data_IF_087129138428
#
_entry.id   IF_087129138428
#
_cell.length_a   1.000
_cell.length_b   1.000
_cell.length_c   1.000
_cell.angle_alpha   90.00
_cell.angle_beta   90.00
_cell.angle_gamma   90.00
#
_symmetry.space_group_name_H-M   'P 1'
#
loop_
_entity.id
_entity.type
_entity.pdbx_description
1 polymer ?
#
# COMPACT_ATOMS: atom_id res chain seq x y z
N UNK A 1 16.01 2.33 -5.09
CA UNK A 1 16.99 3.14 -3.90
C UNK A 1 17.81 2.58 -3.79
N UNK A 2 18.42 3.19 -3.17
CA UNK A 2 20.15 3.33 -2.74
C UNK A 2 20.35 2.32 -1.51
N UNK A 3 20.96 1.52 -0.86
CA UNK A 3 21.56 0.73 0.11
C UNK A 3 21.47 1.73 1.14
N UNK A 4 21.14 1.31 2.77
CA UNK A 4 21.31 2.23 3.28
C UNK A 4 20.70 3.35 3.80
N UNK A 5 19.30 3.28 2.09
CA UNK A 5 18.33 4.57 2.56
C UNK A 5 17.48 4.54 3.84
N UNK A 6 16.73 5.18 4.73
CA UNK A 6 15.83 4.95 5.61
C UNK A 6 14.94 4.81 5.26
N UNK A 7 13.98 4.04 5.37
CA UNK A 7 12.14 3.77 5.19
C UNK A 7 11.35 4.27 6.54
N UNK A 8 10.60 4.79 6.59
CA UNK A 8 9.04 4.46 7.07
C UNK A 8 8.13 3.58 6.64
N UNK A 9 7.45 2.24 7.08
CA UNK A 9 7.28 1.55 7.04
C UNK A 9 5.54 1.59 7.56
N UNK A 10 4.50 2.33 6.89
CA UNK A 10 2.96 2.67 7.19
C UNK A 10 2.73 1.45 7.38
N UNK A 11 2.80 0.30 8.50
CA UNK A 11 2.06 -0.37 9.10
C UNK A 11 3.30 -1.21 10.38
N UNK A 12 2.59 -2.29 10.44
CA UNK A 12 3.31 -2.44 12.15
C UNK A 12 4.41 -3.58 11.40
N UNK A 13 5.36 -3.85 12.46
CA UNK A 13 6.56 -4.75 11.72
C UNK A 13 6.11 -6.11 11.69
N UNK A 14 6.85 -6.79 10.05
CA UNK A 14 5.75 -7.63 9.53
C UNK A 14 7.19 -8.46 8.74
N UNK A 15 7.05 -9.51 7.83
CA UNK A 15 7.96 -10.29 7.62
C UNK A 15 8.47 -9.74 6.07
N UNK A 16 7.71 -8.60 5.57
CA UNK A 16 8.44 -8.11 4.45
C UNK A 16 9.23 -6.80 5.18
N UNK A 17 8.88 -6.33 6.12
CA UNK A 17 9.36 -4.92 6.46
C UNK A 17 11.02 -6.03 7.38
N UNK A 18 10.63 -6.60 7.51
CA UNK A 18 12.01 -7.58 8.16
C UNK A 18 12.81 -8.03 6.98
N UNK A 19 12.30 -8.20 5.81
CA UNK A 19 13.19 -8.80 4.34
C UNK A 19 13.90 -7.58 3.84
N UNK A 20 12.95 -6.45 3.98
CA UNK A 20 13.59 -5.10 3.28
C UNK A 20 14.79 -4.64 3.94
N UNK A 21 14.52 -4.59 5.57
CA UNK A 21 15.59 -4.57 6.74
C UNK A 21 16.96 -5.17 6.05
N UNK A 22 16.74 -6.75 6.12
CA UNK A 22 18.00 -7.58 6.01
C UNK A 22 18.61 -7.13 4.47
N UNK A 23 18.35 -6.54 3.39
CA UNK A 23 18.57 -6.35 2.18
C UNK A 23 19.14 -5.19 2.38
N UNK A 24 19.56 -4.79 3.68
CA UNK A 24 20.73 -3.57 3.96
C UNK A 24 19.99 -2.04 3.82
N UNK A 25 18.76 -1.66 4.44
CA UNK A 25 17.81 -0.56 4.44
C UNK A 25 17.43 -0.96 6.03
N UNK A 26 17.60 0.83 6.36
CA UNK A 26 17.24 1.01 7.97
C UNK A 26 15.11 1.02 7.93
N UNK A 27 14.53 0.21 8.36
CA UNK A 27 13.01 0.12 8.56
C UNK A 27 13.08 0.33 9.66
N UNK A 28 11.81 1.91 9.82
CA UNK A 28 11.15 2.30 10.59
C UNK A 28 9.47 1.67 10.60
N UNK A 29 8.87 0.98 11.73
CA UNK A 29 7.77 0.93 11.28
C UNK A 29 6.73 1.68 12.35
N UNK A 30 5.32 1.99 11.94
CA UNK A 30 4.49 2.26 12.39
C UNK A 30 4.13 1.57 14.07
N UNK A 31 3.45 1.82 14.64
CA UNK A 31 2.71 0.68 15.83
C UNK A 31 1.45 0.29 15.84
N UNK A 32 0.60 0.90 14.76
CA UNK A 32 -0.79 0.17 14.88
C UNK A 32 -2.04 0.97 14.82
N UNK A 33 -1.50 2.35 15.10
CA UNK A 33 -2.42 3.60 15.02
C UNK A 33 -3.65 3.81 14.12
N UNK A 34 -4.56 3.97 14.33
CA UNK A 34 -5.57 4.56 13.72
C UNK A 34 -5.09 5.46 12.28
N UNK A 35 -4.00 5.63 11.47
CA UNK A 35 -3.82 6.15 9.93
C UNK A 35 -4.67 7.43 9.43
N UNK A 36 -6.22 7.27 9.78
CA UNK A 36 -7.03 7.79 9.35
C UNK A 36 -7.19 9.52 10.46
N UNK A 37 -6.85 9.05 11.57
CA UNK A 37 -6.68 10.19 12.82
C UNK A 37 -5.12 10.43 13.37
N UNK A 38 -4.40 9.45 13.49
CA UNK A 38 -3.23 9.72 13.89
C UNK A 38 -1.99 9.42 13.55
N UNK A 39 -1.78 10.23 12.21
CA UNK A 39 -0.58 10.01 11.23
C UNK A 39 -0.12 11.07 11.77
N UNK A 40 -0.09 12.03 12.60
CA UNK A 40 0.62 13.17 12.93
C UNK A 40 2.10 13.09 12.92
N UNK A 41 2.47 12.06 13.62
CA UNK A 41 3.75 11.61 14.22
C UNK A 41 4.30 11.36 12.77
N UNK A 42 4.39 10.77 11.50
CA UNK A 42 4.71 10.40 10.36
C UNK A 42 4.55 11.24 9.57
N UNK A 43 4.21 12.42 9.66
CA UNK A 43 4.16 13.30 8.61
C UNK A 43 5.68 13.74 8.13
N UNK A 44 6.24 14.40 9.39
CA UNK A 44 7.79 14.53 9.07
C UNK A 44 8.86 14.04 9.74
N UNK A 45 9.12 12.60 9.36
CA UNK A 45 10.20 12.06 10.27
C UNK A 45 11.84 11.90 9.98
N UNK A 46 11.88 12.46 8.55
CA UNK A 46 13.13 13.09 7.93
C UNK A 46 13.49 11.90 6.94
N UNK A 47 12.77 10.38 6.96
CA UNK A 47 13.24 9.33 6.19
C UNK A 47 13.01 10.03 4.30
N UNK A 48 14.13 8.95 4.45
CA UNK A 48 14.25 9.03 2.54
C UNK A 48 12.86 8.85 1.85
N UNK A 49 12.09 7.78 2.28
CA UNK A 49 11.40 6.66 1.51
C UNK A 49 10.24 6.41 2.83
N UNK A 50 9.13 6.68 2.06
CA UNK A 50 7.82 5.89 2.49
C UNK A 50 7.70 4.50 1.96
N UNK A 51 7.14 3.50 2.75
CA UNK A 51 6.49 2.51 2.39
C UNK A 51 4.79 2.78 2.67
N UNK A 52 4.13 1.66 2.45
CA UNK A 52 2.56 1.57 2.65
C UNK A 52 2.49 0.69 1.41
N UNK A 53 2.66 -0.65 2.00
CA UNK A 53 1.67 -2.22 1.12
C UNK A 53 0.28 -2.73 2.04
N UNK A 54 -0.55 -2.65 0.65
CA UNK A 54 -1.74 -3.24 1.41
C UNK A 54 -2.06 -2.44 2.59
N UNK A 55 -2.56 -0.89 2.57
CA UNK A 55 -2.71 0.23 3.63
C UNK A 55 -3.94 0.70 3.30
N UNK A 56 -3.92 1.41 2.35
CA UNK A 56 -4.13 2.38 1.51
C UNK A 56 -6.23 2.66 1.73
N UNK A 57 -6.60 0.67 1.07
CA UNK A 57 -7.73 0.20 1.22
C UNK A 57 -8.55 0.01 2.37
N UNK A 58 -7.57 0.11 3.76
CA UNK A 58 -8.28 -0.21 5.13
C UNK A 58 -8.70 1.58 5.70
N UNK A 59 -7.76 2.71 4.87
CA UNK A 59 -8.33 3.94 5.40
C UNK A 59 -9.31 4.08 4.84
N UNK A 60 -9.94 5.18 6.12
CA UNK A 60 -11.83 6.16 5.15
C UNK A 60 -11.15 6.87 4.44
N UNK A 61 -10.06 7.49 4.88
CA UNK A 61 -9.86 8.93 4.31
C UNK A 61 -7.82 8.72 3.66
N UNK A 62 -7.48 8.30 2.71
CA UNK A 62 -6.30 8.08 2.49
C UNK A 62 -5.41 9.18 1.93
N UNK A 63 -6.63 10.25 1.36
CA UNK A 63 -6.02 11.60 0.85
C UNK A 63 -4.95 12.16 2.15
N UNK A 64 -5.52 12.39 3.01
CA UNK A 64 -5.66 12.79 4.33
C UNK A 64 -3.71 12.83 4.84
N UNK A 65 -3.29 11.14 4.45
CA UNK A 65 -2.26 11.18 5.15
C UNK A 65 -1.34 11.65 3.93
N UNK A 66 -1.62 10.93 2.37
CA UNK A 66 -0.96 11.01 1.40
C UNK A 66 -0.39 12.56 1.02
N UNK A 67 -1.54 13.43 1.45
CA UNK A 67 -1.21 15.02 0.82
C UNK A 67 -0.60 15.79 1.58
N UNK A 68 -0.12 15.01 2.90
CA UNK A 68 1.03 15.82 4.04
C UNK A 68 2.05 15.19 4.12
N UNK A 69 2.71 13.95 3.71
CA UNK A 69 3.44 13.35 3.57
C UNK A 69 4.71 14.40 3.48
N UNK A 70 5.83 14.54 4.22
CA UNK A 70 7.11 15.13 3.59
C UNK A 70 8.16 14.83 3.11
N UNK A 71 7.79 13.48 3.44
CA UNK A 71 9.40 12.79 2.11
C UNK A 71 9.16 12.76 1.19
N UNK A 72 10.42 12.88 0.10
CA UNK A 72 10.07 13.19 -1.83
C UNK A 72 9.73 11.68 -1.95
N UNK A 73 9.96 10.36 -1.64
CA UNK A 73 9.46 8.74 -1.86
C UNK A 73 8.34 8.32 -1.46
N UNK A 74 7.70 8.11 -2.53
CA UNK A 74 6.96 6.79 -1.65
C UNK A 74 6.77 5.65 -2.84
N UNK A 75 6.32 4.60 -2.21
CA UNK A 75 6.74 3.21 -2.56
C UNK A 75 5.51 2.47 -2.17
N UNK A 76 3.98 2.21 -2.81
CA UNK A 76 2.77 1.95 -2.33
C UNK A 76 2.63 0.61 -2.86
N UNK A 77 1.64 -0.52 -2.67
CA UNK A 77 0.84 -1.22 -2.96
C UNK A 77 -0.61 -1.38 -2.76
N UNK A 78 -1.78 -1.44 -3.48
CA UNK A 78 -3.03 -1.78 -3.22
C UNK A 78 -3.48 -2.97 -3.88
N UNK A 79 -4.75 -3.81 -2.96
CA UNK A 79 -5.34 -4.60 -3.92
C UNK A 79 -6.24 -3.62 -4.99
N UNK A 80 -6.24 -4.75 -6.11
CA UNK A 80 -7.42 -3.91 -7.22
C UNK A 80 -8.43 -4.84 -7.62
N UNK A 81 -9.60 -3.73 -7.53
CA UNK A 81 -11.19 -4.46 -7.73
C UNK A 81 -11.06 -6.00 -8.97
N UNK A 82 -12.18 -7.05 -7.97
CA UNK A 82 -11.99 -7.67 -8.63
C UNK A 82 -13.40 -7.63 -9.29
N UNK A 83 -13.59 -7.69 -10.69
CA UNK A 83 -14.80 -8.23 -11.03
C UNK A 83 -15.68 -9.26 -10.89
N UNK A 84 -15.31 -10.25 -10.32
CA UNK A 84 -16.05 -11.75 -10.33
C UNK A 84 -15.99 -11.41 -8.56
N UNK A 85 -15.85 -10.53 -7.50
CA UNK A 85 -15.67 -10.64 -6.44
C UNK A 85 -16.15 -9.42 -5.70
N UNK A 86 -16.91 -9.77 -4.77
CA UNK A 86 -17.11 -8.49 -3.49
C UNK A 86 -15.46 -7.93 -3.00
N UNK A 87 -15.94 -6.87 -2.48
CA UNK A 87 -14.66 -6.14 -1.63
C UNK A 87 -14.85 -7.04 -0.54
N UNK A 88 -13.22 -7.10 0.01
CA UNK A 88 -12.86 -8.00 1.36
C UNK A 88 -13.17 -7.53 2.42
N UNK A 89 -14.74 -7.93 3.16
CA UNK A 89 -15.10 -7.80 4.07
C UNK A 89 -14.66 -8.86 5.62
N UNK A 90 -14.07 -8.19 6.70
CA UNK A 90 -13.81 -8.43 7.54
C UNK A 90 -14.75 -8.33 8.84
N UNK A 91 -15.68 -9.46 8.80
CA UNK A 91 -16.90 -9.46 10.50
C UNK A 91 -16.76 -9.18 11.63
N UNK A 92 -14.78 -9.86 11.70
CA UNK A 92 -14.62 -10.00 13.42
C UNK A 92 -13.58 -8.74 13.35
N UNK A 93 -13.01 -8.48 12.68
CA UNK A 93 -11.86 -7.17 12.68
C UNK A 93 -12.47 -5.81 11.97
N UNK A 94 -12.49 -4.70 12.57
CA UNK A 94 -12.61 -3.26 12.00
C UNK A 94 -11.66 -2.94 11.00
N UNK A 95 -10.50 -3.43 11.43
CA UNK A 95 -9.44 -2.94 10.88
C UNK A 95 -8.99 -4.02 9.60
N UNK A 96 -9.62 -5.36 9.36
CA UNK A 96 -9.24 -5.37 8.21
C UNK A 96 -10.26 -5.75 7.72
N UNK A 97 -10.55 -4.34 6.97
CA UNK A 97 -11.64 -4.30 5.66
C UNK A 97 -11.15 -3.34 5.10
N UNK A 98 -11.94 -3.38 3.84
CA UNK A 98 -11.14 -2.96 2.91
C UNK A 98 -12.59 -1.73 2.00
N UNK A 99 -12.43 -0.63 2.92
CA UNK A 99 -13.39 0.56 2.55
C UNK A 99 -12.78 1.34 0.63
N UNK A 100 -12.06 0.74 0.28
CA UNK A 100 -11.46 0.88 -0.75
C UNK A 100 -11.23 -0.11 -1.96
N UNK A 101 -12.07 -0.38 -2.96
CA UNK A 101 -11.56 -1.39 -3.91
C UNK A 101 -11.38 -0.31 -5.32
N UNK A 102 -9.55 -0.61 -5.14
CA UNK A 102 -9.12 0.18 -6.04
C UNK A 102 -9.19 0.07 -7.26
N UNK A 103 -9.62 0.84 -9.00
CA UNK A 103 -9.14 0.46 -10.13
C UNK A 103 -7.74 1.00 -10.05
N UNK A 104 -6.90 1.29 -11.03
CA UNK A 104 -5.56 1.70 -10.93
C UNK A 104 -5.80 3.30 -11.39
N UNK A 105 -6.96 3.49 -12.29
CA UNK A 105 -6.94 4.97 -12.58
C UNK A 105 -7.15 5.42 -11.43
N UNK A 106 -7.94 4.99 -10.22
CA UNK A 106 -8.79 5.63 -9.42
C UNK A 106 -7.48 5.47 -8.04
N UNK A 107 -6.46 4.97 -7.92
CA UNK A 107 -5.80 4.92 -7.31
C UNK A 107 -4.55 6.27 -8.07
N UNK A 108 -4.00 6.32 -9.27
CA UNK A 108 -3.03 6.89 -9.92
C UNK A 108 -3.73 8.72 -9.87
N UNK A 109 -5.18 8.58 -9.48
CA UNK A 109 -5.95 9.93 -9.66
C UNK A 109 -5.55 10.27 -7.78
N UNK A 110 -6.15 9.61 -6.77
CA UNK A 110 -5.84 9.85 -5.66
C UNK A 110 -4.04 10.21 -5.03
N UNK A 111 -3.48 9.30 -5.74
CA UNK A 111 -2.14 10.01 -5.59
C UNK A 111 -1.79 11.08 -6.04
N UNK A 112 -2.18 11.77 -7.74
CA UNK A 112 -1.86 12.78 -8.32
C UNK A 112 -2.81 13.77 -7.64
N UNK A 113 -3.78 14.04 -7.00
CA UNK A 113 -3.94 15.04 -6.02
C UNK A 113 -3.92 15.24 -4.66
N UNK A 114 -2.89 14.10 -4.11
CA UNK A 114 -2.16 14.22 -3.06
C UNK A 114 -0.93 14.43 -3.03
N UNK A 115 -0.58 15.21 -4.44
CA UNK A 115 0.85 15.91 -4.43
C UNK A 115 2.38 14.56 -4.88
N UNK A 116 1.90 13.77 -5.77
CA UNK A 116 2.96 12.51 -6.15
C UNK A 116 2.57 12.51 -7.55
N UNK A 117 3.77 11.87 -8.28
CA UNK A 117 4.05 11.76 -9.98
C UNK A 117 4.31 10.34 -9.53
N UNK A 118 3.08 9.54 -10.04
CA UNK A 118 3.86 8.14 -10.48
C UNK A 118 5.36 7.80 -11.10
N UNK A 119 5.76 7.24 -10.91
CA UNK A 119 7.03 6.79 -11.52
C UNK A 119 7.60 5.83 -12.57
N UNK A 120 7.17 4.00 -11.69
CA UNK A 120 7.06 3.37 -11.86
C UNK A 120 5.80 2.60 -11.46
N UNK A 121 5.47 1.41 -12.11
CA UNK A 121 4.35 0.53 -11.96
C UNK A 121 4.56 -0.97 -12.27
N UNK A 122 4.24 -1.73 -10.88
CA UNK A 122 3.89 -3.10 -11.44
C UNK A 122 2.37 -3.72 -11.08
N UNK A 123 2.40 -4.31 -11.90
CA UNK A 123 1.03 -5.11 -11.68
C UNK A 123 1.02 -6.44 -12.04
N UNK A 124 0.38 -7.11 -10.93
CA UNK A 124 0.56 -8.75 -11.34
C UNK A 124 -0.78 -9.79 -10.22
N UNK A 125 -0.74 -10.84 -10.97
CA UNK A 125 -1.92 -11.54 -10.46
C UNK A 125 -1.31 -12.82 -9.16
N UNK A 126 -2.28 -12.67 -7.86
CA UNK A 126 -2.07 -13.58 -7.62
C UNK A 126 -2.62 -14.89 -7.83
N UNK A 127 -2.27 -16.36 -8.30
CA UNK A 127 -3.39 -17.44 -8.50
C UNK A 127 -2.64 -17.83 -7.61
N UNK A 128 -3.42 -18.97 -6.89
CA UNK A 128 -3.30 -20.14 -5.68
C UNK A 128 -3.69 -21.18 -6.10
N UNK A 129 -2.86 -21.84 -6.52
CA UNK A 129 -2.48 -23.02 -6.90
C UNK A 129 -3.07 -24.81 -6.52
N UNK A 130 -3.50 -24.15 -5.45
CA UNK A 130 -3.79 -25.21 -4.22
C UNK A 130 -5.66 -25.09 -4.69
N UNK A 131 -6.15 -24.21 -5.04
CA UNK A 131 -7.36 -24.23 -5.31
C UNK A 131 -8.50 -24.72 -6.49
N UNK A 132 -9.35 -25.29 -6.34
CA UNK A 132 -9.67 -25.74 -7.58
C UNK A 132 -10.88 -25.00 -7.84
N UNK A 133 -11.73 -24.73 -8.96
CA UNK A 133 -12.60 -23.86 -9.47
C UNK A 133 -12.94 -22.80 -10.12
N UNK A 134 -13.90 -22.31 -10.03
CA UNK A 134 -14.33 -20.82 -11.67
C UNK A 134 -13.12 -19.62 -11.22
N UNK A 135 -13.62 -19.65 -9.82
CA UNK A 135 -12.71 -17.99 -8.97
C UNK A 135 -11.12 -18.39 -8.64
N UNK A 136 -10.56 -19.14 -8.30
CA UNK A 136 -9.45 -19.51 -9.01
C UNK A 136 -8.48 -19.46 -10.24
N UNK A 137 -9.47 -20.34 -11.06
CA UNK A 137 -9.39 -19.52 -12.44
C UNK A 137 -8.90 -18.60 -13.14
N UNK A 138 -10.12 -17.74 -12.80
CA UNK A 138 -10.30 -15.86 -13.36
C UNK A 138 -9.31 -15.67 -12.94
N UNK A 139 -8.21 -15.92 -11.51
CA UNK A 139 -7.46 -15.31 -10.88
C UNK A 139 -5.57 -15.20 -11.50
N UNK A 140 -5.85 -16.28 -12.40
CA UNK A 140 -4.69 -16.73 -13.39
C UNK A 140 -5.02 -15.54 -14.18
N UNK A 141 -5.71 -15.07 -14.81
CA UNK A 141 -6.13 -13.82 -15.68
C UNK A 141 -6.54 -12.25 -15.35
N UNK A 142 -6.50 -12.48 -13.93
CA UNK A 142 -6.89 -10.82 -13.11
C UNK A 142 -5.78 -10.27 -12.62
N UNK A 143 -5.18 -9.30 -12.62
CA UNK A 143 -4.91 -8.93 -12.13
C UNK A 143 -4.79 -8.55 -10.70
N UNK A 144 -4.61 -8.62 -9.70
CA UNK A 144 -4.63 -8.77 -7.90
C UNK A 144 -3.99 -7.49 -7.27
N UNK A 145 -2.83 -7.34 -8.12
CA UNK A 145 -2.08 -6.29 -6.95
C UNK A 145 -1.65 -5.44 -7.75
N UNK A 146 -1.41 -4.16 -7.34
CA UNK A 146 -0.83 -2.80 -8.30
C UNK A 146 -0.05 -2.16 -6.79
N UNK A 147 1.45 -1.86 -7.43
CA UNK A 147 2.52 -1.24 -6.78
C UNK A 147 3.11 0.19 -7.83
N UNK A 148 3.34 0.76 -6.82
CA UNK A 148 3.61 2.38 -7.93
C UNK A 148 4.87 2.87 -6.66
N UNK A 149 6.00 3.14 -7.58
CA UNK A 149 6.69 4.04 -7.02
C UNK A 149 6.61 5.48 -7.54
N UNK A 150 6.50 6.49 -6.36
CA UNK A 150 6.30 7.71 -6.49
C UNK A 150 7.33 8.87 -6.09
N UNK A 151 7.36 10.01 -6.88
CA UNK A 151 8.38 10.92 -6.28
C UNK A 151 7.22 12.43 -6.10
N UNK A 152 7.48 12.94 -5.19
CA UNK A 152 6.95 14.41 -4.41
C UNK A 152 6.47 15.08 -6.15
N UNK A 153 5.62 15.74 -6.05
CA UNK A 153 5.58 16.79 -7.19
C UNK A 153 6.08 18.09 -6.87
#
# INVERSE_FOLDING_TARGET
IESGTEILDLGTPNDLSKFIASSGYTVHNTKGENLDTDFQPYLDTGVDCITAFEIFEHMLAPFNILSQLKTQKLIASVPLKLWFASAYWNTKDDWDKHYHEFEQKQFDFLLEKSGWVVKDRLIWASPDPKKIGLRPLLRYFTPRYYMVYCERA
#
